data_IF_229223356841
#
_entry.id   IF_229223356841
#
_cell.length_a   1.000
_cell.length_b   1.000
_cell.length_c   1.000
_cell.angle_alpha   90.00
_cell.angle_beta   90.00
_cell.angle_gamma   90.00
#
_symmetry.space_group_name_H-M   'P 1'
#
loop_
_entity.id
_entity.type
_entity.pdbx_description
1 polymer ?
#
# COMPACT_ATOMS: atom_id res chain seq x y z
N UNK A 1 -6.80 -26.18 2.34
CA UNK A 1 -5.85 -25.22 2.03
C UNK A 1 -4.40 -25.42 1.72
N UNK A 2 -4.85 -25.37 -0.15
CA UNK A 2 -3.77 -25.66 -0.71
C UNK A 2 -2.78 -24.16 -0.42
N UNK A 3 -1.67 -24.29 -0.61
CA UNK A 3 -0.49 -23.17 -0.70
C UNK A 3 -0.07 -23.38 -2.28
N UNK A 4 -0.36 -22.29 -2.57
CA UNK A 4 -0.30 -21.91 -4.27
C UNK A 4 1.28 -21.12 -4.59
N UNK A 5 0.94 -20.46 -3.88
CA UNK A 5 2.84 -20.16 -3.65
C UNK A 5 2.98 -19.21 -2.18
N UNK A 6 4.29 -19.43 -2.11
CA UNK A 6 4.68 -18.89 -0.71
C UNK A 6 6.16 -18.21 -0.85
N UNK A 7 6.89 -16.58 -0.30
CA UNK A 7 7.74 -16.45 0.03
C UNK A 7 7.66 -15.99 1.07
N UNK A 8 9.19 -14.78 1.64
CA UNK A 8 9.31 -13.97 3.01
C UNK A 8 8.10 -12.88 3.26
N UNK A 9 7.18 -12.79 1.82
CA UNK A 9 6.36 -11.40 1.74
C UNK A 9 5.32 -11.52 0.93
N UNK A 10 4.66 -12.85 0.70
CA UNK A 10 3.48 -13.21 0.21
C UNK A 10 3.29 -14.31 0.51
N UNK A 11 2.03 -14.79 0.42
CA UNK A 11 1.42 -16.42 1.12
C UNK A 11 -0.09 -16.24 -0.04
N UNK A 12 0.03 -17.52 -0.95
CA UNK A 12 -0.79 -17.44 -2.01
C UNK A 12 -1.91 -18.90 -1.68
N UNK A 13 -2.94 -18.52 -1.68
CA UNK A 13 -3.90 -20.01 -0.70
C UNK A 13 -5.28 -20.53 -1.88
N UNK A 14 -5.51 -21.12 -1.90
CA UNK A 14 -6.43 -22.00 -2.36
C UNK A 14 -7.36 -22.62 -1.05
N UNK A 15 -8.78 -21.93 -0.74
CA UNK A 15 -9.81 -22.26 -0.15
C UNK A 15 -10.14 -22.99 -0.38
N UNK A 16 -11.02 -22.63 -1.55
CA UNK A 16 -12.07 -23.80 -2.44
C UNK A 16 -11.59 -23.42 -4.01
N UNK A 17 -12.79 -24.22 -3.96
CA UNK A 17 -12.63 -24.39 -5.75
C UNK A 17 -13.26 -22.85 -6.51
N UNK A 18 -12.07 -22.49 -7.30
CA UNK A 18 -12.00 -20.73 -7.61
C UNK A 18 -11.71 -19.82 -6.57
N UNK A 19 -11.58 -20.31 -5.35
CA UNK A 19 -11.72 -19.69 -4.42
C UNK A 19 -10.11 -19.36 -3.48
N UNK A 20 -9.76 -18.07 -3.66
CA UNK A 20 -8.49 -17.54 -3.31
C UNK A 20 -8.18 -16.72 -2.10
N UNK A 21 -7.43 -17.10 -1.32
CA UNK A 21 -6.57 -15.63 -0.69
C UNK A 21 -5.26 -15.36 -1.00
N UNK A 22 -4.79 -13.96 -1.05
CA UNK A 22 -3.61 -13.69 -0.98
C UNK A 22 -3.63 -12.50 0.12
N UNK A 23 -2.31 -13.31 0.86
CA UNK A 23 -1.69 -12.78 2.17
C UNK A 23 -0.42 -11.81 1.98
N UNK A 24 -0.32 -10.51 2.18
CA UNK A 24 1.06 -9.64 1.90
C UNK A 24 1.58 -9.14 3.25
N UNK A 25 3.00 -9.21 3.57
CA UNK A 25 3.19 -9.25 4.48
C UNK A 25 3.45 -7.62 5.25
N UNK A 26 2.91 -6.66 3.92
CA UNK A 26 2.68 -5.29 4.55
C UNK A 26 1.22 -4.96 4.98
N UNK A 27 0.48 -6.32 5.07
CA UNK A 27 -0.61 -5.96 6.23
C UNK A 27 -2.28 -5.96 5.29
N UNK A 28 -1.72 -6.42 3.84
CA UNK A 28 -3.02 -6.23 3.12
C UNK A 28 -3.50 -7.77 2.86
N UNK A 29 -5.07 -7.66 2.90
CA UNK A 29 -5.08 -9.44 2.31
C UNK A 29 -6.15 -9.32 1.39
N UNK A 30 -5.80 -10.31 0.48
CA UNK A 30 -6.75 -10.16 -0.77
C UNK A 30 -7.77 -11.37 -1.13
N UNK A 31 -8.95 -11.22 -1.33
CA UNK A 31 -10.20 -12.42 -1.22
C UNK A 31 -10.30 -12.56 -2.60
N UNK A 32 -10.42 -13.63 -3.46
CA UNK A 32 -11.23 -13.77 -4.42
C UNK A 32 -12.04 -14.80 -4.36
N UNK A 33 -13.35 -14.18 -5.14
CA UNK A 33 -14.74 -15.04 -4.88
C UNK A 33 -15.00 -15.71 -3.64
N UNK A 34 -14.90 -15.04 -2.41
CA UNK A 34 -15.39 -15.36 -1.40
C UNK A 34 -16.59 -14.85 -0.52
N UNK A 35 -17.18 -15.09 -0.33
CA UNK A 35 -18.05 -14.55 0.77
C UNK A 35 -18.06 -13.91 2.15
N UNK A 36 -18.81 -13.09 2.61
CA UNK A 36 -18.32 -12.09 4.15
C UNK A 36 -17.76 -13.23 5.02
N UNK A 37 -18.56 -14.10 5.24
CA UNK A 37 -18.34 -15.50 6.53
C UNK A 37 -17.01 -16.04 6.42
N UNK A 38 -16.55 -16.22 4.83
CA UNK A 38 -15.52 -16.78 4.40
C UNK A 38 -14.29 -15.88 4.87
N UNK A 39 -14.60 -14.77 4.25
CA UNK A 39 -13.23 -13.10 5.04
C UNK A 39 -13.50 -13.09 6.48
N UNK A 40 -14.50 -13.07 7.10
CA UNK A 40 -14.57 -13.28 8.54
C UNK A 40 -13.54 -13.61 9.17
N UNK A 41 -14.23 -15.20 8.82
CA UNK A 41 -13.46 -16.47 9.53
C UNK A 41 -11.54 -16.36 9.30
N UNK A 42 -11.17 -15.79 7.72
CA UNK A 42 -10.03 -15.89 7.67
C UNK A 42 -9.31 -15.13 8.15
N UNK A 43 -9.87 -13.70 8.60
CA UNK A 43 -9.22 -12.53 9.50
C UNK A 43 -9.02 -13.34 10.56
N UNK A 44 -9.48 -13.61 11.33
CA UNK A 44 -9.98 -13.72 12.96
C UNK A 44 -9.53 -14.53 12.60
N UNK A 45 -8.58 -16.04 11.98
CA UNK A 45 -7.79 -16.63 12.52
C UNK A 45 -6.41 -16.08 11.92
N UNK A 46 -6.06 -14.89 10.86
CA UNK A 46 -5.07 -14.54 10.73
C UNK A 46 -4.33 -13.49 12.32
N UNK A 47 -5.44 -12.80 12.72
CA UNK A 47 -5.39 -11.78 13.94
C UNK A 47 -6.88 -12.18 14.56
N UNK A 48 -6.42 -12.65 15.58
CA UNK A 48 -7.89 -12.77 16.52
C UNK A 48 -7.78 -12.04 17.80
N UNK A 49 -7.22 -11.05 17.38
CA UNK A 49 -7.70 -9.40 18.05
C UNK A 49 -7.97 -8.72 17.32
N UNK A 50 -8.22 -8.67 16.12
CA UNK A 50 -8.98 -7.59 15.20
C UNK A 50 -10.43 -7.33 15.58
N UNK A 51 -11.11 -8.64 16.28
CA UNK A 51 -12.77 -8.73 16.01
C UNK A 51 -12.97 -9.05 14.77
N UNK A 52 -14.21 -8.81 14.58
CA UNK A 52 -14.64 -8.74 13.27
C UNK A 52 -14.28 -7.48 12.18
N UNK A 53 -13.85 -8.24 10.61
CA UNK A 53 -13.63 -7.31 9.72
C UNK A 53 -15.15 -5.83 10.04
N UNK A 54 -14.63 -4.32 9.93
CA UNK A 54 -15.86 -3.46 9.73
C UNK A 54 -15.72 -3.13 8.61
N UNK A 55 -16.92 -2.82 7.22
CA UNK A 55 -16.53 -1.96 6.06
C UNK A 55 -15.80 -0.42 6.52
N UNK A 56 -15.85 -0.25 7.49
CA UNK A 56 -14.89 0.81 7.61
C UNK A 56 -13.53 1.17 7.41
N UNK A 57 -12.79 -0.11 7.14
CA UNK A 57 -11.09 -0.23 7.08
C UNK A 57 -11.12 0.15 5.23
N UNK A 58 -9.62 0.49 5.39
CA UNK A 58 -9.33 0.65 4.16
C UNK A 58 -9.61 -0.37 3.26
N UNK A 59 -10.16 -0.74 2.05
CA UNK A 59 -10.48 -1.08 1.11
C UNK A 59 -11.10 -0.96 -0.13
N UNK A 60 -11.17 -2.37 -1.59
CA UNK A 60 -11.11 -1.93 -2.85
C UNK A 60 -11.84 -3.10 -3.09
N UNK A 61 -12.78 -2.73 -4.06
CA UNK A 61 -13.09 -4.30 -4.52
C UNK A 61 -13.15 -4.15 -6.13
N UNK A 62 -12.81 -5.17 -6.84
CA UNK A 62 -13.13 -5.27 -8.39
C UNK A 62 -13.76 -6.28 -8.69
N UNK A 63 -14.96 -6.28 -10.02
CA UNK A 63 -15.04 -7.21 -10.25
C UNK A 63 -14.30 -7.68 -11.28
N UNK A 64 -14.51 -9.31 -11.26
CA UNK A 64 -13.69 -10.09 -12.39
C UNK A 64 -14.42 -10.77 -13.21
N UNK A 65 -14.39 -10.35 -14.85
CA UNK A 65 -15.28 -11.18 -15.57
C UNK A 65 -14.49 -12.02 -16.46
N UNK A 66 -15.33 -13.29 -16.52
CA UNK A 66 -14.81 -14.36 -17.69
C UNK A 66 -15.53 -14.17 -19.09
N UNK A 67 -14.73 -13.25 -19.92
CA UNK A 67 -15.38 -13.49 -21.89
C UNK A 67 -14.13 -14.33 -22.36
N UNK A 68 -14.74 -14.99 -23.33
CA UNK A 68 -14.10 -15.73 -24.11
C UNK A 68 -13.21 -15.05 -25.32
N UNK A 69 -12.02 -14.86 -25.81
CA UNK A 69 -11.51 -14.33 -27.05
C UNK A 69 -10.83 -12.67 -26.28
N UNK A 70 -11.19 -12.00 -25.20
CA UNK A 70 -11.04 -10.44 -24.94
C UNK A 70 -10.30 -10.40 -23.08
N UNK A 71 -9.34 -9.93 -22.87
CA UNK A 71 -8.55 -9.83 -22.00
C UNK A 71 -8.60 -8.14 -21.81
N UNK A 72 -9.30 -7.37 -21.02
CA UNK A 72 -9.61 -6.13 -20.62
C UNK A 72 -9.77 -5.23 -19.46
N UNK A 73 -8.89 -4.63 -18.77
CA UNK A 73 -8.88 -4.06 -17.40
C UNK A 73 -9.58 -2.53 -17.54
N UNK A 74 -10.46 -2.06 -16.88
CA UNK A 74 -10.81 -0.58 -16.87
C UNK A 74 -11.00 -0.69 -15.13
N UNK A 75 -11.51 0.35 -14.94
CA UNK A 75 -11.22 1.38 -13.46
C UNK A 75 -12.15 0.27 -12.45
N UNK A 76 -13.27 0.35 -13.04
CA UNK A 76 -14.12 -0.90 -11.92
C UNK A 76 -14.45 -2.13 -12.11
N UNK A 77 -13.75 -3.02 -13.26
CA UNK A 77 -13.41 -4.67 -13.70
C UNK A 77 -12.33 -4.92 -14.81
N UNK A 78 -12.25 -5.91 -14.27
CA UNK A 78 -11.40 -6.94 -15.20
C UNK A 78 -11.58 -8.02 -15.84
N UNK A 79 -11.95 -8.26 -17.28
CA UNK A 79 -12.01 -8.83 -17.87
C UNK A 79 -11.04 -9.81 -18.49
N UNK A 80 -10.97 -11.84 -18.34
CA UNK A 80 -9.80 -11.95 -18.41
C UNK A 80 -10.67 -13.16 -19.70
N UNK A 81 -9.83 -13.57 -20.62
CA UNK A 81 -10.37 -14.50 -21.59
C UNK A 81 -10.73 -15.46 -21.26
N UNK A 82 -10.28 -16.12 -20.30
CA UNK A 82 -10.42 -17.57 -19.44
C UNK A 82 -10.14 -17.18 -17.75
N UNK A 83 -10.45 -18.79 -17.11
CA UNK A 83 -10.03 -18.88 -15.74
C UNK A 83 -8.69 -19.11 -15.79
N UNK A 84 -7.67 -17.84 -15.26
CA UNK A 84 -6.32 -18.59 -15.43
C UNK A 84 -6.04 -18.09 -13.54
N UNK A 85 -5.51 -18.82 -13.44
CA UNK A 85 -4.82 -18.46 -11.89
C UNK A 85 -4.14 -17.36 -11.45
N UNK A 86 -2.81 -17.45 -12.50
CA UNK A 86 -1.87 -16.62 -12.50
C UNK A 86 -2.68 -15.14 -12.64
N UNK A 87 -3.20 -15.20 -13.66
CA UNK A 87 -3.96 -13.89 -13.72
C UNK A 87 -4.65 -13.59 -12.91
N UNK A 88 -5.67 -13.90 -12.18
CA UNK A 88 -6.35 -13.77 -11.13
C UNK A 88 -5.29 -13.01 -10.21
N UNK A 89 -4.38 -13.91 -9.86
CA UNK A 89 -3.28 -13.65 -8.90
C UNK A 89 -2.57 -12.35 -9.06
N UNK A 90 -2.18 -11.91 -10.16
CA UNK A 90 -1.71 -10.81 -10.36
C UNK A 90 -2.84 -9.57 -10.49
N UNK A 91 -4.08 -9.69 -11.03
CA UNK A 91 -5.53 -8.98 -10.31
C UNK A 91 -5.48 -8.35 -8.67
N UNK A 92 -5.04 -9.99 -7.98
CA UNK A 92 -4.91 -9.43 -6.56
C UNK A 92 -3.88 -8.72 -5.93
N UNK A 93 -2.87 -9.19 -6.76
CA UNK A 93 -1.79 -8.53 -6.26
C UNK A 93 -1.80 -6.65 -6.65
N UNK A 94 -2.49 -6.55 -7.91
CA UNK A 94 -2.04 -5.01 -8.40
C UNK A 94 -3.12 -4.56 -7.15
N UNK A 95 -4.23 -4.70 -6.96
CA UNK A 95 -5.49 -3.93 -6.44
C UNK A 95 -5.01 -4.14 -4.75
N UNK A 96 -4.27 -5.06 -4.34
CA UNK A 96 -3.68 -5.53 -3.07
C UNK A 96 -2.55 -3.74 -2.99
N UNK A 97 -1.53 -3.33 -4.20
CA UNK A 97 -0.74 -2.68 -4.42
C UNK A 97 -1.64 -1.37 -3.91
N UNK A 98 -3.09 -1.01 -4.59
CA UNK A 98 -3.64 0.03 -4.49
C UNK A 98 -4.28 0.25 -3.16
N UNK A 99 -4.94 -0.64 -2.79
CA UNK A 99 -4.99 -0.77 -0.88
C UNK A 99 -3.78 -0.03 -0.34
N UNK A 100 -2.76 -0.82 -0.55
CA UNK A 100 -1.60 -0.45 0.03
C UNK A 100 -0.87 1.50 0.15
N UNK A 101 -1.20 1.69 -1.05
CA UNK A 101 -0.99 2.92 -1.56
C UNK A 101 -2.37 4.17 -1.08
N UNK A 102 -3.25 3.57 -0.54
CA UNK A 102 -4.31 4.87 0.17
C UNK A 102 -3.80 4.88 1.41
N UNK A 103 -3.44 3.90 2.12
CA UNK A 103 -2.25 3.84 3.68
C UNK A 103 -1.65 4.81 3.78
N UNK A 104 -0.83 4.28 2.49
CA UNK A 104 0.51 5.44 2.80
C UNK A 104 -0.02 6.78 2.44
N UNK A 105 -0.92 7.06 1.46
CA UNK A 105 -0.98 8.62 1.76
C UNK A 105 -1.87 9.24 2.56
N UNK A 106 -2.44 8.24 2.93
CA UNK A 106 -3.67 8.88 4.79
C UNK A 106 -2.29 9.03 5.46
N UNK A 107 -1.62 7.75 5.85
CA UNK A 107 -0.67 8.55 6.73
C UNK A 107 0.71 9.65 6.10
N UNK A 108 1.00 9.72 5.27
CA UNK A 108 1.58 10.86 4.61
C UNK A 108 0.58 12.03 4.84
N UNK A 109 -0.62 12.17 4.82
CA UNK A 109 -1.34 13.46 5.03
C UNK A 109 -1.06 13.65 6.19
N UNK A 110 -1.34 13.20 7.30
CA UNK A 110 -1.38 13.02 8.61
C UNK A 110 0.05 13.91 9.37
N UNK A 111 1.24 13.26 8.27
CA UNK A 111 2.49 13.49 8.59
C UNK A 111 2.93 15.04 8.20
N UNK A 112 2.02 15.68 6.75
CA UNK A 112 2.62 16.79 5.91
C UNK A 112 1.65 17.40 7.09
N UNK A 113 0.22 17.35 7.81
CA UNK A 113 -0.47 18.34 8.64
C UNK A 113 0.19 18.57 9.59
N UNK A 114 0.32 17.85 10.15
CA UNK A 114 1.51 17.67 11.81
C UNK A 114 2.83 18.41 11.44
N UNK A 115 3.61 18.63 10.41
CA UNK A 115 4.90 19.78 9.62
C UNK A 115 3.92 20.75 9.79
N UNK A 116 2.56 21.09 9.11
CA UNK A 116 2.11 22.24 8.86
C UNK A 116 2.07 23.11 9.72
N UNK A 117 1.52 22.20 10.71
CA UNK A 117 1.19 23.20 12.36
C UNK A 117 2.63 23.92 12.81
N UNK A 118 3.81 23.10 12.67
CA UNK A 118 5.28 23.83 13.23
C UNK A 118 5.44 24.42 12.14
N UNK A 119 5.67 24.68 10.87
CA UNK A 119 5.85 25.88 10.11
C UNK A 119 5.12 27.23 10.32
N UNK A 120 3.56 26.63 10.53
CA UNK A 120 2.66 27.74 10.82
C UNK A 120 3.07 28.28 12.07
N UNK A 121 3.49 27.91 12.97
CA UNK A 121 4.18 28.61 13.96
C UNK A 121 4.87 29.15 13.97
N UNK A 122 6.23 28.69 13.43
CA UNK A 122 7.39 29.74 13.16
C UNK A 122 6.82 30.58 12.20
N UNK A 123 6.07 30.73 11.24
CA UNK A 123 5.70 32.01 10.37
C UNK A 123 4.98 32.89 10.79
N UNK A 124 4.32 32.34 12.10
CA UNK A 124 3.44 33.57 12.49
C UNK A 124 3.99 34.02 14.15
N UNK A 125 4.95 33.47 14.66
CA UNK A 125 5.57 33.83 16.25
C UNK A 125 7.05 33.60 16.12
N UNK A 126 7.73 33.59 14.96
CA UNK A 126 8.96 32.87 15.04
C UNK A 126 9.53 31.69 15.68
N UNK A 127 8.86 31.07 15.89
CA UNK A 127 9.13 30.03 16.93
C UNK A 127 9.02 28.83 16.63
N UNK A 128 9.63 27.94 17.00
CA UNK A 128 9.35 26.62 16.55
C UNK A 128 9.01 25.87 17.90
N UNK A 129 7.67 25.73 17.87
CA UNK A 129 6.69 24.93 18.68
C UNK A 129 6.67 23.71 18.82
N UNK A 130 8.43 22.78 19.36
CA UNK A 130 8.76 21.49 19.31
C UNK A 130 10.08 21.39 20.31
N UNK A 131 9.60 20.50 21.07
CA UNK A 131 10.84 19.75 22.03
C UNK A 131 11.98 19.34 20.80
N UNK A 132 12.96 19.26 21.35
CA UNK A 132 14.11 18.23 20.51
C UNK A 132 13.70 16.49 20.51
N UNK A 133 13.04 16.09 21.44
CA UNK A 133 12.73 14.80 21.84
C UNK A 133 11.68 14.20 20.98
N UNK A 134 10.72 15.13 20.63
CA UNK A 134 9.82 15.26 20.04
C UNK A 134 10.02 15.19 18.60
N UNK A 135 10.34 16.43 18.02
CA UNK A 135 11.12 16.34 16.98
C UNK A 135 12.01 14.65 16.43
N UNK A 136 13.02 14.78 17.49
CA UNK A 136 13.33 13.40 16.89
C UNK A 136 12.74 12.09 16.64
N UNK A 137 11.47 11.96 17.82
CA UNK A 137 10.47 11.28 17.38
C UNK A 137 9.83 11.47 15.99
N UNK A 138 9.44 12.60 15.78
CA UNK A 138 8.88 12.71 14.66
C UNK A 138 9.66 12.67 13.20
N UNK A 139 10.60 12.58 13.29
CA UNK A 139 11.66 12.40 12.17
C UNK A 139 11.58 10.82 12.18
N UNK A 140 12.15 9.96 13.36
CA UNK A 140 12.13 8.49 13.06
C UNK A 140 10.87 8.07 12.55
N UNK A 141 9.76 8.64 13.14
CA UNK A 141 8.00 7.93 11.99
C UNK A 141 8.43 8.22 10.80
N UNK A 142 8.82 9.98 10.04
CA UNK A 142 8.49 9.61 9.10
C UNK A 142 9.42 8.73 7.95
N UNK A 143 11.10 8.64 8.33
CA UNK A 143 11.85 7.84 8.12
C UNK A 143 11.53 6.19 7.90
N UNK A 144 10.70 6.14 8.82
CA UNK A 144 10.25 4.43 9.21
C UNK A 144 9.10 4.26 8.02
N UNK A 145 8.52 5.09 8.00
CA UNK A 145 7.36 5.44 6.77
C UNK A 145 7.60 4.98 5.42
N UNK A 146 8.84 5.74 5.21
CA UNK A 146 9.73 6.17 3.93
C UNK A 146 10.17 4.91 3.44
N UNK A 147 11.36 4.15 4.58
CA UNK A 147 11.54 2.86 4.41
C UNK A 147 10.55 1.55 4.19
N UNK A 148 9.35 1.70 4.98
CA UNK A 148 8.10 0.42 4.66
C UNK A 148 7.57 1.23 3.14
N UNK A 149 7.42 2.01 2.82
CA UNK A 149 7.14 2.71 1.08
C UNK A 149 8.03 1.91 0.06
N UNK A 150 9.58 2.25 0.76
CA UNK A 150 10.47 1.20 -0.20
C UNK A 150 10.38 -0.01 -0.09
N UNK A 151 10.43 -1.08 1.25
CA UNK A 151 10.50 -2.30 1.01
C UNK A 151 9.47 -3.50 1.36
N UNK A 152 8.45 -2.45 1.33
CA UNK A 152 7.06 -3.13 0.87
C UNK A 152 5.87 -3.06 -0.18
N UNK A 153 6.41 -2.11 -1.12
CA UNK A 153 5.72 -2.09 -2.34
C UNK A 153 6.43 -2.06 -3.85
N UNK A 154 6.26 -3.43 -4.29
CA UNK A 154 6.94 -3.58 -5.49
C UNK A 154 6.63 -3.62 -6.62
N UNK A 155 5.98 -2.04 -6.58
CA UNK A 155 4.99 -1.44 -7.64
C UNK A 155 5.96 -1.54 -8.99
N UNK A 156 7.26 -1.56 -8.68
CA UNK A 156 8.32 -1.25 -10.62
C UNK A 156 8.96 -2.89 -10.52
N UNK A 157 8.72 -3.75 -9.92
CA UNK A 157 8.77 -5.01 -9.96
C UNK A 157 7.77 -5.84 -11.15
N UNK A 158 8.06 -6.49 -11.60
CA UNK A 158 7.35 -7.53 -12.62
C UNK A 158 7.69 -8.50 -11.66
N UNK A 159 6.20 -9.59 -11.45
CA UNK A 159 5.98 -10.56 -10.35
C UNK A 159 6.86 -11.75 -11.77
N UNK A 160 7.78 -12.57 -11.24
CA UNK A 160 8.37 -13.94 -12.40
C UNK A 160 7.61 -14.40 -12.98
N UNK A 161 6.27 -14.55 -12.84
CA UNK A 161 5.32 -15.32 -13.94
C UNK A 161 4.96 -14.33 -14.96
N UNK A 162 5.58 -13.11 -14.66
CA UNK A 162 5.33 -11.97 -16.48
C UNK A 162 6.54 -12.43 -17.39
N UNK A 163 7.63 -13.10 -16.25
CA UNK A 163 8.73 -13.51 -17.11
C UNK A 163 9.12 -13.73 -18.76
N UNK A 164 8.25 -15.03 -18.32
CA UNK A 164 7.74 -15.80 -19.57
C UNK A 164 6.63 -15.71 -20.45
N UNK A 165 5.60 -14.73 -19.96
CA UNK A 165 4.29 -14.63 -20.43
C UNK A 165 3.71 -13.53 -21.06
N UNK A 166 3.99 -13.19 -22.17
CA UNK A 166 3.90 -11.94 -22.66
C UNK A 166 2.23 -11.66 -22.40
N UNK A 167 1.69 -12.13 -22.36
CA UNK A 167 -0.11 -12.04 -21.97
C UNK A 167 -0.30 -11.85 -20.66
N UNK A 168 0.63 -12.35 -19.51
CA UNK A 168 0.71 -11.79 -18.32
C UNK A 168 1.01 -10.30 -17.50
N UNK A 169 2.47 -10.29 -18.86
CA UNK A 169 2.92 -9.27 -18.76
C UNK A 169 1.95 -7.94 -19.26
N UNK A 170 1.63 -8.42 -20.12
CA UNK A 170 0.62 -7.19 -20.85
C UNK A 170 -0.52 -7.11 -19.90
N UNK A 171 -1.35 -8.00 -19.27
CA UNK A 171 -2.16 -8.07 -18.13
C UNK A 171 -1.97 -7.08 -17.12
N UNK A 172 -0.22 -6.94 -16.62
CA UNK A 172 0.17 -6.88 -15.03
C UNK A 172 0.48 -5.18 -15.51
N UNK A 173 0.96 -5.02 -16.78
CA UNK A 173 0.96 -3.45 -17.28
C UNK A 173 -0.22 -2.80 -17.34
N UNK A 174 -1.15 -3.04 -17.71
CA UNK A 174 -2.42 -2.55 -17.57
C UNK A 174 -3.00 -2.52 -16.74
N UNK A 175 -3.03 -3.61 -15.62
CA UNK A 175 -3.51 -3.20 -14.05
C UNK A 175 -2.82 -2.05 -13.55
N UNK A 176 -1.54 -1.91 -13.47
CA UNK A 176 -0.55 -0.97 -12.89
C UNK A 176 -0.95 0.59 -13.66
N UNK A 177 -1.35 0.82 -14.75
CA UNK A 177 -1.77 1.62 -15.43
C UNK A 177 -2.89 2.27 -15.12
N UNK A 178 -3.87 0.94 -15.16
CA UNK A 178 -5.57 1.28 -14.66
C UNK A 178 -5.40 1.62 -13.26
N UNK A 179 -5.43 1.55 -12.44
CA UNK A 179 -4.82 2.00 -10.93
C UNK A 179 -3.99 2.67 -10.51
N UNK A 180 -3.32 3.56 -11.75
CA UNK A 180 -2.35 4.73 -11.37
C UNK A 180 -1.24 4.13 -10.36
N UNK A 181 -0.36 2.86 -10.20
CA UNK A 181 -0.25 2.61 -9.24
C UNK A 181 1.17 3.18 -9.00
N UNK A 182 1.73 3.57 -10.36
CA UNK A 182 3.63 4.25 -10.53
C UNK A 182 3.31 5.86 -9.85
N UNK A 183 2.47 6.93 -9.96
CA UNK A 183 2.06 7.81 -10.05
C UNK A 183 1.77 8.14 -8.64
N UNK A 184 1.18 6.96 -8.26
CA UNK A 184 0.40 7.27 -6.64
C UNK A 184 1.81 7.24 -6.02
N UNK A 185 2.51 6.46 -5.94
CA UNK A 185 3.51 5.87 -5.47
C UNK A 185 4.76 7.07 -5.52
N UNK A 186 4.82 7.72 -6.22
CA UNK A 186 5.73 8.61 -6.65
C UNK A 186 5.50 10.14 -5.70
N UNK A 187 4.07 9.89 -5.79
CA UNK A 187 3.40 11.62 -5.17
C UNK A 187 3.69 11.32 -3.67
N UNK A 188 3.56 10.19 -3.20
CA UNK A 188 3.59 9.85 -1.59
C UNK A 188 5.07 9.64 -1.53
N UNK A 189 6.09 9.47 -2.44
CA UNK A 189 7.58 9.15 -2.08
C UNK A 189 7.89 10.83 -2.03
N UNK A 190 7.70 11.56 -2.91
CA UNK A 190 8.05 13.27 -3.30
C UNK A 190 7.28 14.01 -1.87
N UNK A 191 5.91 13.66 -1.47
CA UNK A 191 5.89 14.22 -0.39
C UNK A 191 6.66 13.87 0.77
N UNK A 192 6.87 12.49 1.13
CA UNK A 192 7.91 12.17 2.14
C UNK A 192 9.60 12.47 2.42
N UNK A 193 9.88 12.79 0.70
CA UNK A 193 10.95 13.73 0.80
C UNK A 193 10.77 15.27 1.07
N UNK A 194 9.45 16.12 0.87
CA UNK A 194 9.33 17.23 1.56
C UNK A 194 9.00 17.04 2.84
N UNK A 195 8.67 16.50 3.70
CA UNK A 195 8.07 16.53 4.95
C UNK A 195 9.51 16.11 5.78
N UNK A 196 10.75 15.36 4.88
CA UNK A 196 11.76 15.50 5.51
C UNK A 196 12.62 16.52 5.50
N UNK A 197 12.64 17.22 4.67
CA UNK A 197 13.56 18.02 4.00
C UNK A 197 12.80 19.62 5.40
N UNK A 198 11.55 19.85 5.19
CA UNK A 198 11.19 20.53 6.68
C UNK A 198 11.75 19.88 8.01
N UNK A 199 11.53 18.76 8.35
CA UNK A 199 12.15 18.38 9.18
C UNK A 199 13.74 18.45 9.55
N UNK A 200 14.16 18.27 8.55
CA UNK A 200 16.47 18.55 8.48
C UNK A 200 16.25 20.21 8.94
N UNK A 201 15.58 21.39 8.21
CA UNK A 201 14.96 22.66 8.76
C UNK A 201 15.17 22.88 10.00
N UNK A 202 13.98 22.33 10.60
CA UNK A 202 13.91 22.71 12.07
C UNK A 202 14.47 22.37 12.72
N UNK A 203 15.35 20.78 12.59
CA UNK A 203 16.65 20.29 13.45
C UNK A 203 17.57 21.46 13.84
N UNK A 204 17.94 21.99 12.11
CA UNK A 204 18.75 22.93 12.26
C UNK A 204 18.80 24.63 13.19
N UNK A 205 17.67 24.70 12.61
CA UNK A 205 17.04 26.11 13.62
C UNK A 205 17.03 25.94 15.05
N UNK A 206 16.61 24.43 15.94
CA UNK A 206 16.76 23.94 17.21
C UNK A 206 18.64 23.65 17.40
N UNK A 207 19.58 23.22 16.51
CA UNK A 207 21.15 23.21 17.32
C UNK A 207 21.34 24.72 17.25
N UNK A 208 20.96 25.60 16.72
CA UNK A 208 21.49 26.75 16.55
C UNK A 208 20.90 27.33 17.81
N UNK A 209 19.73 27.38 18.43
CA UNK A 209 19.00 27.76 19.20
C UNK A 209 19.66 27.16 20.76
N UNK A 210 20.46 26.11 20.63
CA UNK A 210 21.21 25.67 21.89
C UNK A 210 22.24 26.04 22.02
N UNK A 211 22.93 26.13 20.64
CA UNK A 211 24.49 26.79 20.29
C UNK A 211 24.80 28.22 20.84
N UNK A 212 23.51 29.23 20.73
CA UNK A 212 23.72 30.29 21.16
C UNK A 212 23.39 30.73 22.64
N UNK A 213 22.98 29.90 24.11
CA UNK A 213 23.03 29.95 25.22
C UNK A 213 24.43 29.37 25.76
#
# INVERSE_FOLDING_TARGET
LDVLYSDSDELFLQLGKEQFVYIFQYGVVAFFNCNHSEINQTIQLLNPDLGSWQEQELSETIKVEIAEGKTEVTFDKVILSEFDIEAIRLVMLNTSHSVALDKYLEITDHLLEETHVYTKALELEGRLKISGKKLKKFIGRVLNVKNQISENLYIFDSPDITWENELLNKLNRSLKQTFDLKDRYRYIYERTAIIKEDLELFKDIMDHKESSK
#
